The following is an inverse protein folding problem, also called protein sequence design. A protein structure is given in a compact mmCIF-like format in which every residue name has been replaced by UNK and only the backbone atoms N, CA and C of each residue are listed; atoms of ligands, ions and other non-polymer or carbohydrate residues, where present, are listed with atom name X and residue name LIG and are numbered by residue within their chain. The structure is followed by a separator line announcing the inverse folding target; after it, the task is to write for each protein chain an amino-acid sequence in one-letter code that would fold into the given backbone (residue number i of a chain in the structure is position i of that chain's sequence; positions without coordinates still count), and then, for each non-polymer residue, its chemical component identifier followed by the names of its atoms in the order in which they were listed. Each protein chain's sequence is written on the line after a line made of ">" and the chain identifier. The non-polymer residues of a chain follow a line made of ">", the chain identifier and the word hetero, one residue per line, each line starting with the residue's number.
data_IF_790683623894
#
_entry.id   IF_790683623894
#
_cell.length_a   1.000
_cell.length_b   1.000
_cell.length_c   1.000
_cell.angle_alpha   90.00
_cell.angle_beta   90.00
_cell.angle_gamma   90.00
#
_symmetry.space_group_name_H-M   'P 1'
#
loop_
_entity.id
_entity.type
_entity.pdbx_description
1 polymer ?
#
# COMPACT_ATOMS: atom_id res chain seq x y z
N UNK A 1 -11.99 -7.44 23.31
CA UNK A 1 -12.55 -7.10 21.84
C UNK A 1 -11.39 -6.58 21.19
N UNK A 2 -10.36 -5.38 21.53
CA UNK A 2 -9.83 -4.61 21.25
C UNK A 2 -8.02 -5.98 20.66
N UNK A 3 -7.87 -6.43 21.81
CA UNK A 3 -6.87 -7.49 21.34
C UNK A 3 -6.68 -8.89 20.32
N UNK A 4 -8.44 -9.24 20.18
CA UNK A 4 -8.30 -9.69 19.05
C UNK A 4 -8.59 -9.26 17.63
N UNK A 5 -8.93 -7.98 17.73
CA UNK A 5 -9.30 -7.05 16.14
C UNK A 5 -7.40 -6.92 15.92
N UNK A 6 -6.60 -6.77 17.00
CA UNK A 6 -5.24 -6.50 16.88
C UNK A 6 -4.42 -7.30 16.37
N UNK A 7 -5.05 -8.82 17.06
CA UNK A 7 -4.27 -10.14 16.25
C UNK A 7 -4.88 -10.76 14.93
N UNK A 8 -5.56 -10.04 14.89
CA UNK A 8 -5.89 -10.02 13.20
C UNK A 8 -5.80 -8.94 12.19
N UNK A 9 -4.79 -8.04 12.68
CA UNK A 9 -4.00 -7.01 12.01
C UNK A 9 -2.62 -7.59 11.29
N UNK A 10 -2.29 -7.09 10.10
CA UNK A 10 -1.34 -7.09 10.01
C UNK A 10 -0.04 -6.99 10.62
N UNK A 11 0.93 -8.15 10.53
CA UNK A 11 2.35 -7.90 11.41
C UNK A 11 3.71 -7.57 10.48
N UNK A 12 4.23 -6.55 11.10
CA UNK A 12 5.09 -6.28 10.69
C UNK A 12 6.45 -7.07 10.79
N UNK A 13 7.10 -8.07 9.75
CA UNK A 13 8.00 -8.78 10.02
C UNK A 13 9.30 -8.34 10.66
N UNK A 14 10.17 -9.44 11.05
CA UNK A 14 11.78 -9.14 11.40
C UNK A 14 12.54 -7.79 10.46
N UNK A 15 12.16 -8.03 9.13
CA UNK A 15 12.52 -7.20 8.42
C UNK A 15 12.10 -5.86 8.09
N UNK A 16 10.83 -5.71 8.97
CA UNK A 16 10.25 -4.21 8.69
C UNK A 16 9.40 -4.27 7.50
N UNK A 17 8.85 -5.04 7.29
CA UNK A 17 7.93 -5.72 5.89
C UNK A 17 6.79 -6.24 5.97
N UNK A 18 4.94 -5.40 6.11
CA UNK A 18 4.05 -6.18 6.31
C UNK A 18 4.18 -6.89 5.16
N UNK A 19 3.11 -7.89 5.65
CA UNK A 19 2.42 -8.97 4.32
C UNK A 19 1.01 -8.45 4.53
N UNK A 20 0.01 -8.24 3.70
CA UNK A 20 -1.28 -7.68 3.89
C UNK A 20 -1.77 -8.45 2.93
N UNK A 21 -2.83 -9.55 3.16
CA UNK A 21 -4.39 -9.96 2.65
C UNK A 21 -5.12 -8.80 2.30
N UNK A 22 -6.37 -9.27 2.19
CA UNK A 22 -7.66 -8.46 2.46
C UNK A 22 -8.40 -8.79 3.86
N UNK A 23 -7.91 -9.57 4.97
CA UNK A 23 -8.32 -9.82 5.81
C UNK A 23 -7.78 -9.39 6.55
N UNK A 24 -6.21 -8.85 6.53
CA UNK A 24 -5.41 -8.18 7.05
C UNK A 24 -5.99 -6.79 7.22
N UNK A 25 -6.15 -6.20 5.72
CA UNK A 25 -6.96 -5.28 5.48
C UNK A 25 -8.01 -4.47 6.10
N UNK A 26 -9.16 -5.97 5.66
CA UNK A 26 -9.88 -5.50 6.82
C UNK A 26 -9.92 -4.69 8.12
N UNK A 27 -9.61 -6.11 8.63
CA UNK A 27 -8.77 -5.62 10.02
C UNK A 27 -8.73 -4.40 10.49
N UNK A 28 -7.39 -4.09 10.04
CA UNK A 28 -6.84 -2.74 10.06
C UNK A 28 -7.72 -1.32 10.11
N UNK A 29 -8.75 -1.64 9.42
CA UNK A 29 -9.10 -0.53 8.87
C UNK A 29 -10.84 -0.67 9.86
N UNK A 30 -10.76 -1.99 10.37
CA UNK A 30 -12.32 -1.84 11.64
C UNK A 30 -11.61 -1.51 12.64
N UNK A 31 -10.01 -1.63 12.73
CA UNK A 31 -9.76 -1.32 13.71
C UNK A 31 -9.51 0.45 14.18
N UNK A 32 -9.05 0.80 12.93
CA UNK A 32 -9.31 2.49 12.51
C UNK A 32 -10.66 2.69 13.31
N UNK A 33 -11.55 2.24 12.60
CA UNK A 33 -12.78 2.29 12.81
C UNK A 33 -13.48 2.55 14.48
N UNK A 34 -12.92 1.57 14.86
CA UNK A 34 -13.11 1.18 16.28
C UNK A 34 -12.32 2.07 17.65
N UNK A 35 -11.49 2.50 17.18
CA UNK A 35 -10.57 3.64 17.19
C UNK A 35 -11.12 4.99 17.21
N UNK A 36 -11.99 5.34 16.43
CA UNK A 36 -12.27 6.15 15.99
C UNK A 36 -14.04 6.39 17.11
N UNK A 37 -14.59 5.40 16.79
CA UNK A 37 -15.56 5.20 17.20
C UNK A 37 -16.05 4.77 18.84
N UNK A 38 -15.12 4.55 19.58
CA UNK A 38 -14.37 4.15 20.73
C UNK A 38 -14.12 5.38 21.34
N UNK A 39 -14.01 6.74 20.80
CA UNK A 39 -13.94 7.77 21.34
C UNK A 39 -12.26 7.89 21.69
N UNK A 40 -11.32 6.81 20.83
CA UNK A 40 -9.84 7.21 20.65
C UNK A 40 -9.38 5.98 22.31
N UNK A 41 -10.07 4.73 22.42
CA UNK A 41 -9.25 4.11 23.56
C UNK A 41 -8.00 3.45 23.20
N UNK A 42 -7.48 3.20 24.08
CA UNK A 42 -6.33 2.45 23.82
C UNK A 42 -5.13 2.63 22.77
N UNK A 43 -5.33 4.05 22.95
CA UNK A 43 -4.52 4.71 22.02
C UNK A 43 -2.88 4.47 22.02
N UNK A 44 -2.57 4.72 23.13
CA UNK A 44 -0.87 3.89 23.33
C UNK A 44 -0.71 2.98 22.57
N UNK A 45 -1.66 1.57 21.82
CA UNK A 45 -1.17 0.83 21.14
C UNK A 45 -1.69 1.30 19.80
N UNK A 46 -3.76 1.61 19.20
CA UNK A 46 -3.51 1.53 18.14
C UNK A 46 -2.58 2.42 17.26
N UNK A 47 -2.90 4.08 17.94
CA UNK A 47 -2.36 5.02 17.09
C UNK A 47 -0.75 4.28 16.58
N UNK A 48 -0.05 4.19 17.46
CA UNK A 48 1.57 3.59 16.59
C UNK A 48 1.34 2.37 16.25
N UNK A 49 0.33 1.42 16.12
CA UNK A 49 0.53 0.41 15.56
C UNK A 49 -0.10 1.05 13.68
N UNK A 50 -1.50 2.18 14.01
CA UNK A 50 -1.85 2.43 12.45
C UNK A 50 -0.52 3.87 11.57
N UNK A 51 0.06 4.10 12.60
CA UNK A 51 1.21 4.99 11.74
C UNK A 51 2.55 4.38 11.90
N UNK A 52 2.93 3.24 12.39
CA UNK A 52 3.94 2.01 11.26
C UNK A 52 3.26 1.45 10.43
N UNK A 53 2.23 0.79 10.32
CA UNK A 53 1.15 0.42 9.66
C UNK A 53 1.71 1.51 7.89
N UNK A 54 1.11 2.13 8.13
CA UNK A 54 1.34 3.66 6.81
C UNK A 54 2.51 3.67 6.64
N UNK A 55 3.75 3.77 8.00
CA UNK A 55 5.23 4.34 6.82
C UNK A 55 5.60 2.65 6.60
N UNK A 56 5.26 1.81 6.83
CA UNK A 56 5.37 0.02 5.95
C UNK A 56 5.02 0.39 4.76
N UNK A 57 3.32 0.97 4.24
CA UNK A 57 2.98 0.65 3.07
C UNK A 57 3.30 0.77 1.40
N UNK A 58 4.88 1.68 1.89
CA UNK A 58 5.49 1.99 0.45
C UNK A 58 5.99 0.39 0.18
N UNK A 59 6.43 -0.13 1.13
CA UNK A 59 7.08 -1.17 1.02
C UNK A 59 6.53 -2.85 1.15
N UNK A 60 4.89 -2.72 1.55
CA UNK A 60 4.80 -3.88 1.41
C UNK A 60 4.61 -4.68 0.87
N UNK A 61 4.48 -6.11 1.13
CA UNK A 61 3.86 -7.33 -0.01
C UNK A 61 2.42 -7.27 0.49
N UNK A 62 2.02 -7.28 -1.12
CA UNK A 62 0.19 -7.81 -1.31
C UNK A 62 0.28 -9.31 -1.36
N UNK A 63 -0.20 -10.03 -1.04
CA UNK A 63 -0.33 -11.52 -0.90
C UNK A 63 -1.98 -11.71 -1.78
N UNK A 64 -2.88 -10.57 -2.12
CA UNK A 64 -3.80 -11.08 -3.12
C UNK A 64 -3.83 -9.90 -4.10
N UNK A 65 -3.95 -10.75 -5.76
CA UNK A 65 -4.20 -9.65 -6.65
C UNK A 65 -5.09 -8.76 -7.12
N UNK A 66 -6.00 -9.21 -6.15
CA UNK A 66 -7.93 -8.96 -6.58
C UNK A 66 -7.92 -7.25 -6.11
N UNK A 67 -7.60 -6.64 -5.18
CA UNK A 67 -7.80 -5.50 -4.67
C UNK A 67 -6.46 -4.33 -5.43
N UNK A 68 -6.59 -3.86 -5.97
CA UNK A 68 -6.02 -2.34 -5.79
C UNK A 68 -4.75 -1.53 -5.10
N UNK A 69 -4.28 -1.68 -4.33
CA UNK A 69 -3.01 -1.57 -3.62
C UNK A 69 -3.80 -0.29 -3.43
N UNK A 70 -3.96 0.75 -4.55
CA UNK A 70 -4.66 2.08 -4.63
C UNK A 70 -5.52 2.76 -3.68
N UNK A 71 -6.81 2.00 -3.72
CA UNK A 71 -7.81 2.25 -2.15
C UNK A 71 -7.78 2.38 -1.36
N UNK A 72 -6.80 1.64 -1.24
CA UNK A 72 -6.35 1.11 0.25
C UNK A 72 -5.24 1.82 1.36
N UNK A 73 -4.07 2.32 0.41
CA UNK A 73 -3.56 3.60 1.04
C UNK A 73 -4.44 4.74 1.08
N UNK A 74 -5.02 4.95 0.27
CA UNK A 74 -6.46 6.30 0.42
C UNK A 74 -7.44 5.87 1.82
N UNK A 75 -7.66 4.77 1.99
CA UNK A 75 -8.47 4.35 3.28
C UNK A 75 -8.11 4.69 4.32
N UNK A 76 -6.36 3.95 4.70
CA UNK A 76 -5.40 4.32 5.89
C UNK A 76 -5.09 6.12 5.95
N UNK A 77 -5.22 6.53 5.16
CA UNK A 77 -4.82 7.63 5.05
C UNK A 77 -6.08 8.89 5.21
N UNK A 78 -7.18 8.46 5.20
CA UNK A 78 -8.39 9.35 5.26
C UNK A 78 -8.66 9.25 7.02
N UNK A 79 -8.57 7.41 7.45
CA UNK A 79 -8.80 7.29 8.69
C UNK A 79 -7.79 7.96 9.38
N UNK A 80 -6.29 7.82 9.13
CA UNK A 80 -5.80 8.73 9.96
C UNK A 80 -5.84 10.34 10.42
N UNK A 81 -6.68 11.09 9.36
CA UNK A 81 -6.76 12.39 9.06
C UNK A 81 -7.91 12.70 10.05
N UNK A 82 -8.92 11.73 10.28
CA UNK A 82 -10.32 11.89 10.79
C UNK A 82 -9.97 11.78 12.36
N UNK A 83 -9.08 10.85 12.76
CA UNK A 83 -7.99 10.85 14.29
C UNK A 83 -7.25 12.15 14.57
N UNK A 84 -6.52 12.60 13.32
CA UNK A 84 -5.69 13.66 13.48
C UNK A 84 -7.17 15.32 13.74
N UNK A 85 -7.98 15.19 13.38
CA UNK A 85 -9.17 16.12 13.42
C UNK A 85 -9.84 16.07 14.91
N UNK A 86 -9.78 14.91 15.40
CA UNK A 86 -10.40 14.33 16.88
C UNK A 86 -9.44 14.39 17.76
N UNK A 87 -7.98 14.22 17.85
CA UNK A 87 -7.08 14.20 18.40
C UNK A 87 -5.80 15.48 18.69
N UNK A 88 -6.27 16.50 19.29
CA UNK A 88 -5.48 17.36 18.96
C UNK A 88 -4.17 17.39 19.17
N UNK A 89 -3.18 16.68 20.18
CA UNK A 89 -2.12 16.27 20.62
C UNK A 89 -1.22 15.24 19.89
N UNK A 90 -1.93 14.64 18.97
CA UNK A 90 -1.43 13.80 18.15
C UNK A 90 -1.11 14.16 16.63
N UNK A 91 -1.71 15.44 16.32
CA UNK A 91 -2.01 15.93 15.06
C UNK A 91 -0.91 15.76 13.90
N UNK A 92 0.10 16.87 14.89
CA UNK A 92 1.45 16.89 14.30
C UNK A 92 1.80 15.69 13.47
N UNK A 93 2.17 14.41 14.64
CA UNK A 93 2.56 13.58 14.59
C UNK A 93 1.90 12.76 13.12
N UNK A 94 0.49 12.45 13.12
CA UNK A 94 0.14 12.52 12.44
C UNK A 94 0.28 12.52 10.52
N UNK A 95 0.01 14.05 10.99
CA UNK A 95 0.04 14.55 9.59
C UNK A 95 1.63 14.62 9.20
N UNK A 96 2.77 14.65 9.48
CA UNK A 96 4.28 14.40 9.18
C UNK A 96 4.29 12.99 9.04
N UNK A 97 3.37 12.04 9.47
CA UNK A 97 3.71 10.97 9.01
C UNK A 97 2.90 9.93 7.42
N UNK A 98 1.85 11.26 7.13
CA UNK A 98 1.28 11.38 6.16
C UNK A 98 1.45 12.12 4.80
N UNK A 99 2.68 13.22 5.12
CA UNK A 99 3.50 13.90 4.67
C UNK A 99 4.86 12.99 3.87
N UNK A 100 5.48 12.44 4.99
CA UNK A 100 6.69 11.57 4.38
C UNK A 100 6.58 10.46 3.41
N UNK A 101 4.67 9.70 4.23
CA UNK A 101 4.58 8.57 2.95
C UNK A 101 4.06 9.58 1.60
N UNK A 102 3.10 10.47 1.57
CA UNK A 102 2.91 10.77 0.30
C UNK A 102 4.42 11.18 -0.45
N UNK A 103 5.80 11.80 0.36
CA UNK A 103 6.73 12.02 -0.59
C UNK A 103 7.69 10.61 -1.07
N UNK A 104 7.44 9.62 0.32
CA UNK A 104 7.77 8.06 -0.72
C UNK A 104 6.96 7.96 -1.78
N UNK A 105 6.12 8.06 -1.86
CA UNK A 105 4.84 7.40 -2.65
C UNK A 105 5.24 8.52 -4.53
N UNK A 106 5.67 9.99 -3.87
CA UNK A 106 5.53 10.52 -5.04
C UNK A 106 7.35 10.22 -5.76
N UNK A 107 8.66 10.05 -4.63
CA UNK A 107 9.61 9.62 -5.71
C UNK A 107 9.32 8.28 -6.21
N UNK A 108 8.84 7.12 -5.89
CA UNK A 108 8.43 6.27 -6.34
C UNK A 108 7.83 6.01 -7.64
N UNK A 109 7.01 7.26 -7.32
CA UNK A 109 6.27 7.48 -9.00
C UNK A 109 7.46 7.89 -10.13
N UNK A 110 8.12 9.00 -9.55
CA UNK A 110 9.00 9.55 -10.61
C UNK A 110 10.21 8.49 -10.70
N UNK A 111 10.31 8.15 -10.04
CA UNK A 111 11.45 6.99 -10.72
C UNK A 111 11.31 5.74 -11.42
N UNK A 112 9.63 5.51 -11.58
CA UNK A 112 8.81 4.56 -12.96
C UNK A 112 9.09 5.69 -13.77
N UNK A 113 9.02 7.00 -13.68
CA UNK A 113 8.74 8.03 -15.12
C UNK A 113 10.22 7.62 -15.63
N UNK A 114 11.15 8.30 -14.92
CA UNK A 114 12.80 7.74 -15.29
C UNK A 114 13.02 6.34 -15.85
N UNK A 115 12.71 5.86 -15.65
CA UNK A 115 12.70 4.30 -16.05
C UNK A 115 12.14 4.02 -17.65
N UNK A 116 11.06 4.94 -17.41
CA UNK A 116 10.64 4.90 -18.74
C UNK A 116 10.77 5.85 -20.38
N UNK A 117 11.77 6.64 -20.03
CA UNK A 117 11.88 7.98 -20.99
C UNK A 117 12.82 6.58 -21.74
N UNK A 118 12.89 6.48 -22.83
CA UNK A 118 14.60 5.70 -23.65
C UNK A 118 15.95 6.33 -23.82
N UNK A 119 16.14 5.67 -22.69
CA UNK A 119 18.24 6.35 -23.43
C UNK A 119 18.68 5.17 -24.50
N UNK A 120 18.39 5.39 -25.23
CA UNK A 120 18.89 5.26 -26.72
C UNK A 120 19.45 4.23 -26.31
N UNK A 121 19.14 2.37 -26.11
CA UNK A 121 20.00 1.44 -26.16
C UNK A 121 19.14 0.64 -27.03
N UNK A 122 19.66 -0.37 -28.37
CA UNK A 122 18.65 -0.89 -29.21
C UNK A 122 18.96 -2.50 -27.97
N UNK A 123 18.41 -2.92 -27.03
CA UNK A 123 17.75 -4.05 -27.14
C UNK A 123 16.37 -4.38 -27.57
N UNK A 124 16.73 -4.99 -28.82
CA UNK A 124 15.75 -6.05 -29.44
C UNK A 124 15.49 -7.21 -28.81
N UNK A 125 13.92 -6.98 -28.45
CA UNK A 125 13.38 -8.16 -27.43
C UNK A 125 12.79 -9.30 -28.28
N UNK A 126 13.40 -10.32 -28.53
CA UNK A 126 13.32 -11.31 -29.15
C UNK A 126 11.84 -12.08 -29.21
N UNK A 127 11.03 -11.31 -28.10
CA UNK A 127 9.76 -12.80 -27.58
C UNK A 127 8.66 -12.07 -28.41
N UNK A 128 9.09 -11.03 -28.93
CA UNK A 128 8.00 -10.38 -29.90
C UNK A 128 8.18 -10.84 -31.64
N UNK A 129 8.57 -11.44 -31.99
CA UNK A 129 9.21 -11.97 -33.29
C UNK A 129 8.91 -13.38 -33.90
N UNK A 130 8.84 -13.84 -32.67
CA UNK A 130 8.07 -15.27 -33.00
C UNK A 130 6.81 -15.47 -33.09
N UNK A 131 5.84 -14.91 -32.30
CA UNK A 131 4.45 -15.11 -32.52
C UNK A 131 4.10 -14.37 -33.37
N UNK A 132 4.83 -13.37 -33.91
CA UNK A 132 4.09 -12.91 -35.20
C UNK A 132 4.59 -13.52 -36.66
N UNK A 133 5.38 -14.53 -36.18
CA UNK A 133 5.77 -15.05 -37.62
C UNK A 133 5.17 -16.63 -37.84
N UNK A 134 4.68 -16.51 -36.54
CA UNK A 134 3.59 -17.95 -36.10
C UNK A 134 2.43 -17.61 -36.86
N UNK A 135 1.79 -16.45 -36.87
CA UNK A 135 0.24 -15.78 -37.28
C UNK A 135 0.39 -15.68 -38.38
N UNK A 136 1.34 -15.47 -38.75
CA UNK A 136 1.80 -15.18 -40.59
C UNK A 136 2.01 -16.61 -41.52
N UNK A 137 1.97 -17.52 -40.83
CA UNK A 137 2.25 -19.03 -41.22
C UNK A 137 0.96 -19.65 -41.54
N UNK A 138 0.28 -19.82 -40.36
CA UNK A 138 -0.97 -19.93 -40.19
C UNK A 138 -1.93 -19.49 -41.29
N UNK A 139 -1.79 -18.10 -41.41
CA UNK A 139 -2.85 -17.31 -42.40
C UNK A 139 -2.72 -17.59 -43.80
N UNK A 140 -1.45 -18.24 -44.03
CA UNK A 140 -1.58 -19.00 -45.90
C UNK A 140 -1.10 -20.42 -46.08
N UNK A 141 -2.07 -20.97 -44.98
CA UNK A 141 -2.03 -22.97 -45.62
C UNK A 141 -2.69 -23.03 -46.55
N UNK A 142 -2.63 -23.46 -47.87
CA UNK A 142 -3.73 -23.25 -49.00
C UNK A 142 -4.61 -24.07 -49.14
#
# INVERSE_FOLDING_TARGET
>A
MVNTLFALCPQETPQGVFRLDQRGQDAAIALGIYFLESRLQHRDKILPYLLRLLRGLAKAVWLDEVRSPTQERICLNTLLSDIATKCEPVREEIVSAQVDFLGVLANLCRSYKDQSTPRGSTAKCEQGQHFATEYMKEANKP
#
